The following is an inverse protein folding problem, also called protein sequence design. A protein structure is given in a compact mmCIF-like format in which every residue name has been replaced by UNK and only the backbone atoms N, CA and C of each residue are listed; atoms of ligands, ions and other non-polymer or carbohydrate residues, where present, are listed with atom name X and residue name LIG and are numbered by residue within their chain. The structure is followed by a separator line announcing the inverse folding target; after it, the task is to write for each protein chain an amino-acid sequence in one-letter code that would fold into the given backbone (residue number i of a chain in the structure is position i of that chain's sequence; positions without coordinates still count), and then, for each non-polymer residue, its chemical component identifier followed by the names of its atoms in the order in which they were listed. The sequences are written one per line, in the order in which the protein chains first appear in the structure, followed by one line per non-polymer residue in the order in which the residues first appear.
data_IF_119919802596
#
_entry.id   IF_119919802596
#
_cell.length_a   1.000
_cell.length_b   1.000
_cell.length_c   1.000
_cell.angle_alpha   90.00
_cell.angle_beta   90.00
_cell.angle_gamma   90.00
#
_symmetry.space_group_name_H-M   'P 1'
#
loop_
_entity.id
_entity.type
_entity.pdbx_description
1 polymer ?
#
# COMPACT_ATOMS: atom_id res chain seq x y z
N UNK A 1 1.76 36.62 -27.90
CA UNK A 1 2.64 36.07 -26.88
C UNK A 1 2.36 34.90 -26.74
N UNK A 2 3.48 33.53 -27.30
CA UNK A 2 2.99 32.28 -27.83
C UNK A 2 4.37 31.29 -26.93
N UNK A 3 5.13 32.03 -26.25
CA UNK A 3 5.95 30.82 -25.96
C UNK A 3 6.65 30.31 -24.31
N UNK A 4 4.88 30.69 -23.69
CA UNK A 4 5.61 30.08 -22.11
C UNK A 4 5.65 28.47 -21.93
N UNK A 5 5.07 27.87 -22.97
CA UNK A 5 4.39 26.49 -22.78
C UNK A 5 5.67 25.69 -22.78
N UNK A 6 6.85 25.70 -23.21
CA UNK A 6 7.57 24.60 -24.11
C UNK A 6 8.33 24.41 -22.86
N UNK A 7 9.11 25.18 -21.71
CA UNK A 7 10.06 25.05 -20.85
C UNK A 7 9.69 24.31 -19.76
N UNK A 8 8.38 23.76 -19.59
CA UNK A 8 8.00 23.10 -18.73
C UNK A 8 8.30 21.68 -18.79
N UNK A 9 8.34 21.15 -20.16
CA UNK A 9 8.42 19.71 -20.90
C UNK A 9 9.98 19.36 -20.86
N UNK A 10 10.98 19.85 -20.21
CA UNK A 10 12.79 19.80 -19.70
C UNK A 10 12.35 18.72 -18.94
N UNK A 11 12.36 18.83 -17.85
CA UNK A 11 12.25 18.16 -16.74
C UNK A 11 11.01 16.30 -16.59
N UNK A 12 11.66 15.93 -17.71
CA UNK A 12 11.12 14.78 -18.02
C UNK A 12 11.97 13.69 -17.70
N UNK A 13 13.03 13.36 -17.03
CA UNK A 13 13.78 12.58 -16.08
C UNK A 13 12.00 12.29 -15.13
N UNK A 14 11.54 10.72 -15.28
CA UNK A 14 10.60 9.91 -14.47
C UNK A 14 11.47 10.23 -13.19
N UNK A 15 10.39 11.03 -12.53
CA UNK A 15 10.89 10.83 -10.86
C UNK A 15 10.62 9.52 -10.58
N UNK A 16 11.81 9.30 -10.00
CA UNK A 16 11.57 7.60 -9.42
C UNK A 16 10.28 7.13 -8.60
N UNK A 17 9.58 6.76 -9.63
CA UNK A 17 8.25 6.27 -9.23
C UNK A 17 8.14 5.92 -7.59
N UNK A 18 7.82 6.66 -6.76
CA UNK A 18 7.76 6.25 -5.30
C UNK A 18 7.44 5.16 -5.37
N UNK A 19 8.36 4.12 -4.55
CA UNK A 19 8.55 3.15 -4.67
C UNK A 19 7.40 2.34 -3.70
N UNK A 20 6.43 1.86 -3.99
CA UNK A 20 5.24 1.93 -3.19
C UNK A 20 5.64 0.38 -2.54
N UNK A 21 5.49 0.29 -1.14
CA UNK A 21 5.94 -1.07 -0.72
C UNK A 21 5.08 -1.78 -1.21
N UNK A 22 5.15 -3.24 -1.71
CA UNK A 22 4.26 -4.26 -1.70
C UNK A 22 3.55 -4.58 -0.47
N UNK A 23 2.17 -5.03 -0.48
CA UNK A 23 1.19 -5.70 0.45
C UNK A 23 2.47 -6.95 1.41
N UNK A 24 2.64 -7.50 0.72
CA UNK A 24 3.22 -8.91 1.27
C UNK A 24 4.70 -8.36 2.03
N UNK A 25 4.99 -7.19 2.04
CA UNK A 25 6.20 -6.62 2.35
C UNK A 25 5.59 -6.09 3.51
N UNK A 26 4.49 -5.27 3.74
CA UNK A 26 4.01 -4.60 4.72
C UNK A 26 3.43 -5.32 5.38
N UNK A 27 2.92 -6.73 5.30
CA UNK A 27 2.39 -7.38 6.36
C UNK A 27 3.82 -8.19 7.02
N UNK A 28 4.85 -8.43 6.13
CA UNK A 28 6.27 -8.76 6.80
C UNK A 28 6.56 -8.23 7.81
N UNK A 29 6.82 -7.15 7.54
CA UNK A 29 7.11 -5.52 8.40
C UNK A 29 6.67 -5.78 9.74
N UNK A 30 5.04 -6.13 9.67
CA UNK A 30 3.79 -5.97 10.84
C UNK A 30 4.19 -6.86 11.73
N UNK A 31 4.50 -8.27 11.20
CA UNK A 31 4.49 -9.46 11.60
C UNK A 31 5.68 -9.48 12.51
N UNK A 32 6.61 -8.67 12.24
CA UNK A 32 8.27 -8.48 12.96
C UNK A 32 7.88 -7.62 14.15
N UNK A 33 6.77 -6.93 14.41
CA UNK A 33 6.38 -6.53 15.79
C UNK A 33 5.73 -7.35 16.72
N UNK A 34 6.89 -8.02 17.39
CA UNK A 34 6.57 -9.18 18.09
C UNK A 34 5.69 -8.32 19.28
N UNK A 35 4.10 -8.36 19.82
CA UNK A 35 3.43 -7.73 21.10
C UNK A 35 2.16 -7.48 20.27
N UNK A 36 2.24 -6.64 19.13
CA UNK A 36 0.98 -6.69 18.55
C UNK A 36 -0.13 -7.53 18.57
N UNK A 37 -1.56 -7.82 18.86
CA UNK A 37 -2.21 -8.47 18.31
C UNK A 37 -2.64 -8.82 16.67
N UNK A 38 -3.00 -9.86 16.46
CA UNK A 38 -3.37 -9.92 15.11
C UNK A 38 -4.33 -9.01 15.01
N UNK A 39 -5.41 -8.67 15.43
CA UNK A 39 -6.72 -7.80 14.94
C UNK A 39 -6.23 -6.16 14.68
N UNK A 40 -4.94 -6.14 15.42
CA UNK A 40 -3.94 -4.65 15.32
C UNK A 40 -3.16 -5.01 14.27
N UNK A 41 -2.24 -5.97 14.11
CA UNK A 41 -1.71 -5.91 12.88
C UNK A 41 -2.82 -6.06 11.46
N UNK A 42 -4.05 -6.63 11.22
CA UNK A 42 -4.59 -6.37 10.28
C UNK A 42 -5.47 -5.19 10.31
N UNK A 43 -5.72 -4.29 10.90
CA UNK A 43 -6.06 -2.93 11.30
C UNK A 43 -4.45 -1.56 10.99
N UNK A 44 -3.47 -2.09 11.04
CA UNK A 44 -2.54 -1.65 10.33
C UNK A 44 -2.14 -2.28 8.71
N UNK A 45 -2.28 -3.41 8.31
CA UNK A 45 -2.23 -3.65 7.47
C UNK A 45 -3.47 -2.71 6.35
N UNK A 46 -4.61 -2.79 6.71
CA UNK A 46 -5.50 -2.06 6.10
C UNK A 46 -5.14 -0.79 5.73
N UNK A 47 -4.67 0.32 6.77
CA UNK A 47 -4.24 1.60 6.84
C UNK A 47 -2.95 1.67 5.76
N UNK A 48 -2.26 0.89 6.06
CA UNK A 48 -0.87 1.31 4.64
C UNK A 48 -1.25 0.91 3.51
N UNK A 49 -2.63 0.49 3.04
CA UNK A 49 -2.51 0.02 1.53
C UNK A 49 -3.81 1.22 0.84
N UNK A 50 -3.11 1.81 0.04
CA UNK A 50 -3.74 2.30 -1.14
C UNK A 50 -5.07 1.66 -1.55
N UNK A 51 -6.24 2.76 -1.60
CA UNK A 51 -7.47 2.12 -1.94
C UNK A 51 -7.35 1.51 -3.04
N UNK A 52 -6.73 1.73 -4.67
CA UNK A 52 -6.85 0.86 -4.96
C UNK A 52 -5.94 -0.33 -5.62
N UNK A 53 -4.91 -0.35 -4.60
CA UNK A 53 -4.36 -1.73 -4.08
C UNK A 53 -5.20 -2.55 -3.19
N UNK A 54 -6.49 -2.29 -2.58
CA UNK A 54 -6.99 -3.37 -1.81
C UNK A 54 -7.37 -4.86 -2.00
N UNK A 55 -7.89 -4.57 -3.32
CA UNK A 55 -8.39 -6.18 -4.35
C UNK A 55 -6.39 -7.10 -3.90
N UNK A 56 -5.41 -6.47 -4.92
CA UNK A 56 -4.09 -6.99 -4.54
C UNK A 56 -3.54 -7.65 -2.97
N UNK A 57 -3.93 -6.40 -2.34
CA UNK A 57 -3.75 -6.79 -0.80
C UNK A 57 -4.58 -8.08 -0.11
N UNK A 58 -5.58 -8.19 -0.92
CA UNK A 58 -6.82 -9.17 -0.18
C UNK A 58 -5.92 -10.51 -0.87
N UNK A 59 -5.68 -10.44 -2.24
CA UNK A 59 -5.29 -11.42 -2.85
C UNK A 59 -4.16 -12.08 -1.79
N UNK A 60 -3.08 -11.05 -1.99
CA UNK A 60 -1.26 -11.18 -1.30
C UNK A 60 -1.90 -11.76 0.21
N UNK A 61 -2.61 -11.53 0.60
CA UNK A 61 -2.76 -11.80 1.91
C UNK A 61 -3.15 -13.34 2.46
N UNK A 62 -2.26 -14.24 3.17
CA UNK A 62 -2.66 -15.35 3.75
C UNK A 62 -4.29 -15.65 3.87
N UNK A 63 -4.33 -16.80 3.10
CA UNK A 63 -6.04 -17.46 3.64
C UNK A 63 -6.42 -16.93 4.75
N UNK A 64 -5.94 -17.27 6.02
CA UNK A 64 -6.26 -17.72 7.05
C UNK A 64 -6.52 -16.32 8.01
N UNK A 65 -6.16 -15.12 7.36
CA UNK A 65 -6.22 -13.59 8.03
C UNK A 65 -7.52 -13.08 6.69
N UNK A 66 -8.08 -13.41 5.59
CA UNK A 66 -8.44 -12.97 4.67
C UNK A 66 -9.91 -12.63 5.62
N UNK A 67 -10.63 -13.15 6.26
CA UNK A 67 -12.13 -13.59 6.41
C UNK A 67 -11.93 -12.50 8.04
N UNK A 68 -10.90 -12.64 8.30
CA UNK A 68 -10.59 -11.48 9.91
C UNK A 68 -10.78 -10.22 9.13
N UNK A 69 -9.96 -10.23 8.05
CA UNK A 69 -9.65 -8.49 7.54
C UNK A 69 -10.85 -7.95 6.56
N UNK A 70 -11.60 -8.84 6.29
CA UNK A 70 -13.03 -8.51 5.93
C UNK A 70 -13.99 -7.64 6.62
N UNK A 71 -13.86 -8.59 7.82
CA UNK A 71 -14.70 -8.08 8.92
C UNK A 71 -14.60 -6.57 9.57
N UNK A 72 -12.78 -6.88 9.60
CA UNK A 72 -12.57 -5.09 10.15
C UNK A 72 -12.91 -3.96 9.20
N UNK A 73 -13.10 -4.21 8.50
CA UNK A 73 -13.04 -3.01 6.80
C UNK A 73 -14.31 -2.76 6.52
N UNK A 74 -15.48 -3.39 7.71
CA UNK A 74 -17.11 -3.54 7.11
C UNK A 74 -16.95 -2.42 8.46
#
# INVERSE_FOLDING_TARGET
MKDSFHDATKSLEPLPMSRVTPPVEILATLEMITQVARAAILRSYGKLILSERLYQALFELPMDFRKEWMLILN
#
